data_IF_928373485554
#
_entry.id   IF_928373485554
#
_cell.length_a   1.000
_cell.length_b   1.000
_cell.length_c   1.000
_cell.angle_alpha   90.00
_cell.angle_beta   90.00
_cell.angle_gamma   90.00
#
_symmetry.space_group_name_H-M   'P 1'
#
loop_
_entity.id
_entity.type
_entity.pdbx_description
1 polymer ?
#
# COMPACT_ATOMS: atom_id res chain seq x y z
N UNK A 1 -17.26 -33.55 -0.02
CA UNK A 1 -15.86 -33.28 1.02
C UNK A 1 -15.27 -31.79 0.77
N UNK A 2 -15.41 -31.19 1.64
CA UNK A 2 -14.90 -29.97 1.62
C UNK A 2 -13.62 -29.84 1.52
N UNK A 3 -13.16 -29.22 0.22
CA UNK A 3 -11.49 -29.33 0.13
C UNK A 3 -11.03 -28.30 1.22
N UNK A 4 -9.91 -28.44 1.86
CA UNK A 4 -9.13 -27.51 2.78
C UNK A 4 -8.39 -26.63 1.67
N UNK A 5 -9.04 -25.60 1.88
CA UNK A 5 -8.00 -24.10 1.58
C UNK A 5 -6.62 -24.46 1.65
N UNK A 6 -6.07 -24.08 0.79
CA UNK A 6 -4.61 -24.26 0.70
C UNK A 6 -4.18 -22.83 1.87
N UNK A 7 -2.64 -22.88 2.22
CA UNK A 7 -2.35 -21.91 3.16
C UNK A 7 -2.02 -20.64 2.07
N UNK A 8 -2.02 -19.65 2.50
CA UNK A 8 -1.92 -18.42 1.51
C UNK A 8 -0.80 -18.16 0.96
N UNK A 9 0.84 -18.65 2.11
CA UNK A 9 2.06 -18.81 1.88
C UNK A 9 2.33 -19.58 0.72
N UNK A 10 1.69 -20.86 0.41
CA UNK A 10 1.97 -21.74 -0.31
C UNK A 10 1.54 -21.59 -1.86
N UNK A 11 0.14 -20.55 -2.47
CA UNK A 11 0.38 -19.87 -3.22
C UNK A 11 0.71 -18.91 -3.93
N UNK A 12 1.81 -18.21 -3.12
CA UNK A 12 2.66 -17.30 -3.37
C UNK A 12 4.10 -17.94 -4.30
N UNK A 13 4.26 -16.86 -5.40
CA UNK A 13 5.39 -17.38 -6.33
C UNK A 13 4.49 -18.14 -7.34
N UNK A 14 3.56 -19.04 -7.40
CA UNK A 14 2.64 -19.87 -8.26
C UNK A 14 1.78 -19.17 -9.25
N UNK A 15 1.38 -17.95 -9.12
CA UNK A 15 0.59 -17.27 -9.75
C UNK A 15 0.06 -15.87 -8.92
N UNK A 16 -0.26 -14.92 -10.22
CA UNK A 16 -0.11 -13.74 -9.40
C UNK A 16 -1.29 -13.61 -8.37
N UNK A 17 -1.35 -13.19 -7.43
CA UNK A 17 -2.61 -12.99 -5.87
C UNK A 17 -2.93 -11.30 -6.77
N UNK A 18 -4.37 -11.37 -6.79
CA UNK A 18 -5.00 -10.14 -7.06
C UNK A 18 -6.01 -9.50 -5.85
N UNK A 19 -5.39 -8.65 -5.45
CA UNK A 19 -6.01 -7.85 -4.04
C UNK A 19 -7.35 -6.84 -4.77
N UNK A 20 -8.59 -6.88 -3.96
CA UNK A 20 -9.71 -5.73 -4.10
C UNK A 20 -8.54 -4.91 -4.05
N UNK A 21 -9.47 -3.47 -4.78
CA UNK A 21 -9.11 -2.32 -5.09
C UNK A 21 -10.17 -1.63 -3.94
N UNK A 22 -10.12 -0.36 -4.08
CA UNK A 22 -10.56 0.61 -2.95
C UNK A 22 -12.32 0.67 -2.76
N UNK A 23 -12.55 0.01 -1.47
CA UNK A 23 -13.66 0.00 -1.08
C UNK A 23 -14.25 1.53 -1.17
N UNK A 24 -13.25 2.80 -0.62
CA UNK A 24 -13.82 3.90 -0.21
C UNK A 24 -14.25 4.72 -1.60
N UNK A 25 -13.52 4.23 -2.73
CA UNK A 25 -14.05 4.71 -4.16
C UNK A 25 -15.45 4.13 -4.75
N UNK A 26 -15.20 2.67 -4.15
CA UNK A 26 -17.05 2.18 -5.04
C UNK A 26 -17.82 2.83 -3.66
N UNK A 27 -17.66 3.04 -2.69
CA UNK A 27 -18.54 3.65 -1.62
C UNK A 27 -19.23 4.72 -2.18
N UNK A 28 -17.85 5.48 -2.51
CA UNK A 28 -18.00 7.49 -3.14
C UNK A 28 -18.94 7.19 -4.60
N UNK A 29 -18.58 5.95 -5.49
CA UNK A 29 -19.16 5.97 -6.75
C UNK A 29 -20.52 6.46 -6.46
N UNK A 30 -20.88 5.10 -5.52
CA UNK A 30 -22.77 4.40 -5.32
C UNK A 30 -23.34 5.60 -4.35
N UNK A 31 -22.26 7.16 -4.42
CA UNK A 31 -23.36 7.78 -3.33
C UNK A 31 -23.27 7.92 -2.11
N UNK A 32 -22.20 6.99 -0.97
CA UNK A 32 -21.84 6.84 0.25
C UNK A 32 -20.74 7.95 0.43
N UNK A 33 -21.00 8.74 1.22
CA UNK A 33 -20.19 9.73 1.49
C UNK A 33 -19.80 10.06 3.14
N UNK A 34 -20.11 8.63 3.87
CA UNK A 34 -19.77 9.28 5.44
C UNK A 34 -18.28 8.93 5.38
N UNK A 35 -17.53 9.54 6.15
CA UNK A 35 -16.14 9.58 6.85
C UNK A 35 -16.19 9.44 8.14
N UNK A 36 -15.35 8.55 8.58
CA UNK A 36 -14.74 7.44 8.26
C UNK A 36 -15.50 6.51 6.99
N UNK A 37 -15.36 6.17 6.05
CA UNK A 37 -16.40 4.94 5.19
C UNK A 37 -16.09 3.38 5.61
N UNK A 38 -15.72 3.27 7.11
CA UNK A 38 -15.16 2.02 7.82
C UNK A 38 -16.44 2.15 8.39
N UNK A 39 -17.42 3.32 8.62
CA UNK A 39 -18.55 3.38 9.25
C UNK A 39 -19.78 2.26 8.80
N UNK A 40 -19.80 2.29 7.58
CA UNK A 40 -20.38 1.21 6.79
C UNK A 40 -20.79 -0.39 6.45
N UNK A 41 -19.35 -0.30 7.50
CA UNK A 41 -19.19 -2.14 7.71
C UNK A 41 -20.61 -2.52 9.08
N UNK A 42 -20.99 -1.06 9.45
CA UNK A 42 -22.52 -1.38 11.15
C UNK A 42 -23.51 -0.68 10.08
N UNK A 43 -23.35 0.59 9.57
CA UNK A 43 -24.87 1.31 8.49
C UNK A 43 -25.37 0.59 8.02
N UNK A 44 -24.76 0.22 6.61
CA UNK A 44 -24.98 -1.06 5.63
C UNK A 44 -24.00 -1.69 5.33
N UNK A 45 -23.81 -2.70 6.17
CA UNK A 45 -22.92 -4.42 5.96
C UNK A 45 -23.20 -4.83 4.32
N UNK A 46 -24.32 -4.77 3.85
CA UNK A 46 -25.24 -5.12 2.39
C UNK A 46 -24.18 -4.51 1.69
N UNK A 47 -24.48 -3.06 1.60
CA UNK A 47 -23.46 -2.76 0.19
C UNK A 47 -21.78 -3.07 0.78
N UNK A 48 -21.50 -2.96 1.42
CA UNK A 48 -19.89 -3.23 1.53
C UNK A 48 -19.56 -4.93 0.92
N UNK A 49 -20.63 -5.82 1.48
CA UNK A 49 -20.80 -7.10 1.17
C UNK A 49 -21.13 -6.83 -0.94
N UNK A 50 -21.80 -6.14 -1.15
CA UNK A 50 -21.79 -6.05 -2.55
C UNK A 50 -20.64 -5.69 -3.54
N UNK A 51 -20.22 -4.68 -2.86
CA UNK A 51 -18.82 -4.43 -3.26
C UNK A 51 -17.52 -5.68 -3.43
N UNK A 52 -17.49 -6.16 -2.40
CA UNK A 52 -16.89 -7.50 -2.26
C UNK A 52 -17.13 -8.56 -3.33
N UNK A 53 -18.23 -8.88 -3.48
CA UNK A 53 -18.74 -9.60 -4.56
C UNK A 53 -18.56 -8.84 -6.10
N UNK A 54 -17.92 -7.65 -6.41
CA UNK A 54 -17.77 -7.08 -7.69
C UNK A 54 -16.58 -7.09 -7.57
N UNK A 55 -15.78 -7.47 -6.82
CA UNK A 55 -14.15 -7.38 -6.71
C UNK A 55 -13.66 -9.13 -7.04
N UNK A 56 -14.86 -9.48 -6.37
CA UNK A 56 -14.49 -11.12 -6.72
C UNK A 56 -14.54 -11.11 -8.15
N UNK A 57 -15.63 -11.19 -8.45
CA UNK A 57 -15.95 -11.50 -9.66
C UNK A 57 -15.23 -10.58 -10.78
N UNK A 58 -14.65 -9.73 -10.62
CA UNK A 58 -13.82 -8.88 -10.99
C UNK A 58 -11.94 -9.42 -11.21
N UNK A 59 -11.82 -11.05 -10.38
CA UNK A 59 -10.49 -11.92 -10.16
C UNK A 59 -10.21 -11.43 -9.29
N UNK A 60 -10.65 -10.88 -8.07
CA UNK A 60 -9.84 -10.66 -6.79
C UNK A 60 -9.59 -12.16 -6.44
N UNK A 61 -8.34 -12.41 -5.85
CA UNK A 61 -8.30 -13.47 -4.61
C UNK A 61 -7.85 -13.24 -3.44
N UNK A 62 -7.36 -12.12 -3.17
CA UNK A 62 -7.28 -11.58 -1.72
C UNK A 62 -8.17 -10.18 -1.25
N UNK A 63 -8.82 -10.37 -0.47
CA UNK A 63 -10.34 -9.47 -0.41
C UNK A 63 -9.46 -8.36 0.85
N UNK A 64 -9.60 -7.02 0.60
CA UNK A 64 -9.11 -6.38 1.68
C UNK A 64 -10.05 -5.63 2.68
N UNK A 65 -9.85 -6.10 4.24
CA UNK A 65 -11.03 -5.20 5.01
C UNK A 65 -11.11 -4.08 4.83
N UNK A 66 -12.26 -3.43 4.73
CA UNK A 66 -12.38 -1.90 4.84
C UNK A 66 -12.44 -1.53 6.29
N UNK A 67 -11.13 -1.20 6.61
CA UNK A 67 -10.46 -1.08 7.89
C UNK A 67 -9.50 -0.15 8.08
N UNK A 68 -9.08 0.07 6.84
CA UNK A 68 -7.21 1.47 7.06
C UNK A 68 -7.51 2.26 7.58
N UNK A 69 -8.72 3.25 7.97
CA UNK A 69 -8.92 3.73 8.97
C UNK A 69 -9.69 3.42 10.74
N UNK A 70 -9.60 2.66 10.79
CA UNK A 70 -10.62 1.90 11.64
C UNK A 70 -9.43 1.78 13.13
N UNK A 71 -8.53 2.65 13.19
CA UNK A 71 -7.88 2.67 14.46
C UNK A 71 -8.05 3.48 15.66
N UNK A 72 -8.04 3.32 16.49
CA UNK A 72 -8.89 4.36 17.92
C UNK A 72 -8.89 5.91 17.17
N UNK A 73 -7.30 6.23 17.36
CA UNK A 73 -7.20 7.36 16.67
C UNK A 73 -7.61 8.36 15.77
N UNK A 74 -7.85 7.51 14.68
CA UNK A 74 -8.33 7.73 13.17
C UNK A 74 -10.38 7.96 13.44
N UNK A 75 -10.57 6.89 14.23
CA UNK A 75 -11.69 7.17 14.40
C UNK A 75 -12.78 8.11 15.71
N UNK A 76 -11.89 8.25 16.81
CA UNK A 76 -11.70 9.56 17.34
C UNK A 76 -12.05 10.94 16.90
N UNK A 77 -11.32 11.10 15.50
CA UNK A 77 -12.38 12.17 14.38
C UNK A 77 -13.43 12.24 14.66
N UNK A 78 -13.77 11.15 14.04
CA UNK A 78 -15.37 11.13 13.94
C UNK A 78 -16.34 10.71 15.36
N UNK A 79 -15.67 10.93 16.66
CA UNK A 79 -16.87 10.42 17.85
C UNK A 79 -16.82 8.81 17.72
N UNK A 80 -15.93 7.75 16.91
CA UNK A 80 -16.48 6.80 16.97
C UNK A 80 -15.59 5.51 17.68
N UNK A 81 -14.33 6.74 18.43
CA UNK A 81 -13.33 5.25 19.11
C UNK A 81 -13.74 4.68 20.17
N UNK A 82 -15.00 4.15 20.96
CA UNK A 82 -15.43 3.05 21.44
C UNK A 82 -15.90 2.25 20.15
N UNK A 83 -16.12 2.59 19.05
CA UNK A 83 -16.52 1.30 17.60
C UNK A 83 -15.08 0.68 17.24
N UNK A 84 -13.68 0.75 17.74
CA UNK A 84 -12.91 0.01 17.31
C UNK A 84 -13.18 -1.29 16.94
N UNK A 85 -13.47 -2.13 18.19
CA UNK A 85 -13.76 -3.31 17.84
C UNK A 85 -14.52 -4.26 16.77
N UNK A 86 -15.80 -3.84 17.19
CA UNK A 86 -17.07 -3.50 16.50
C UNK A 86 -16.72 -3.45 14.96
N UNK A 87 -16.15 -2.28 14.70
CA UNK A 87 -16.20 -1.98 12.77
C UNK A 87 -15.17 -3.16 12.16
N UNK A 88 -13.62 -3.32 13.07
CA UNK A 88 -12.80 -3.92 12.56
C UNK A 88 -13.65 -5.69 12.65
N UNK A 89 -14.08 -6.38 13.78
CA UNK A 89 -14.40 -7.31 13.51
C UNK A 89 -15.53 -7.62 12.77
N UNK A 90 -16.53 -6.84 12.35
CA UNK A 90 -17.77 -6.82 11.59
C UNK A 90 -17.01 -6.86 10.42
N UNK A 91 -15.78 -5.69 9.41
CA UNK A 91 -15.76 -5.65 7.96
C UNK A 91 -14.83 -7.17 7.85
N UNK A 92 -14.29 -7.76 8.88
CA UNK A 92 -13.40 -9.22 8.37
C UNK A 92 -14.69 -10.08 8.45
N UNK A 93 -15.74 -10.29 8.96
CA UNK A 93 -17.06 -10.82 8.67
C UNK A 93 -17.83 -10.58 7.27
N UNK A 94 -17.78 -9.81 7.26
CA UNK A 94 -18.59 -9.25 5.88
C UNK A 94 -17.60 -9.82 4.66
N UNK A 95 -16.34 -9.38 4.76
CA UNK A 95 -15.41 -9.88 3.59
C UNK A 95 -15.25 -11.43 3.44
N UNK A 96 -15.01 -12.02 4.77
CA UNK A 96 -15.04 -13.42 4.96
C UNK A 96 -16.12 -14.58 4.38
N UNK A 97 -17.83 -13.67 4.79
CA UNK A 97 -19.01 -14.53 3.96
C UNK A 97 -19.52 -14.25 2.50
N UNK A 98 -18.39 -13.45 1.90
CA UNK A 98 -17.96 -13.21 0.48
C UNK A 98 -16.89 -14.18 -0.28
N UNK A 99 -16.00 -13.90 0.96
CA UNK A 99 -14.79 -14.83 0.19
C UNK A 99 -14.58 -16.36 0.03
N UNK A 100 -15.58 -16.68 1.03
CA UNK A 100 -15.90 -18.59 1.21
C UNK A 100 -14.29 -19.33 1.25
N UNK A 101 -14.13 -20.34 0.04
CA UNK A 101 -13.03 -20.48 -0.12
C UNK A 101 -12.20 -19.94 -1.51
N UNK A 102 -12.78 -19.50 -1.78
CA UNK A 102 -12.78 -18.91 -3.51
C UNK A 102 -11.44 -17.27 -3.43
N UNK A 103 -11.47 -16.62 -2.44
CA UNK A 103 -10.51 -15.39 -1.85
C UNK A 103 -9.99 -15.98 -0.60
N UNK A 104 -8.66 -15.07 -0.23
CA UNK A 104 -8.30 -14.66 1.27
C UNK A 104 -8.68 -13.37 1.64
N UNK A 105 -8.72 -13.52 2.83
CA UNK A 105 -9.36 -11.66 3.56
C UNK A 105 -8.09 -11.64 4.69
N UNK A 106 -7.49 -10.80 4.13
CA UNK A 106 -6.32 -9.74 4.45
C UNK A 106 -7.13 -8.51 5.67
N UNK A 107 -7.11 -8.21 6.66
CA UNK A 107 -7.24 -7.55 7.86
C UNK A 107 -6.36 -6.19 7.59
N UNK A 108 -6.58 -5.35 7.13
CA UNK A 108 -6.08 -4.01 6.56
C UNK A 108 -5.62 -3.22 7.95
N UNK A 109 -4.70 -2.79 7.97
CA UNK A 109 -4.60 -1.92 9.15
C UNK A 109 -3.33 -0.91 8.55
N UNK A 110 -4.03 0.91 8.47
CA UNK A 110 -3.28 1.94 8.30
C UNK A 110 -2.73 2.58 9.14
N UNK A 111 -1.81 3.39 9.01
CA UNK A 111 -1.10 4.15 10.15
C UNK A 111 -2.40 5.35 10.77
N UNK A 112 -1.48 5.59 11.96
CA UNK A 112 -1.87 6.70 12.68
C UNK A 112 -2.46 7.72 12.56
N UNK A 113 -1.75 8.42 11.62
CA UNK A 113 -2.23 10.04 11.02
C UNK A 113 -1.60 10.30 11.84
N UNK A 114 -0.63 10.65 12.83
CA UNK A 114 0.25 11.27 14.04
C UNK A 114 1.39 10.98 13.82
N UNK A 115 1.62 12.10 14.21
CA UNK A 115 3.69 11.95 14.13
C UNK A 115 3.94 11.68 15.47
N UNK A 116 5.69 11.14 15.87
CA UNK A 116 5.90 10.45 16.58
C UNK A 116 6.47 12.07 17.88
N UNK A 117 6.47 11.76 19.04
CA UNK A 117 7.51 13.25 19.65
C UNK A 117 9.00 13.12 19.15
N UNK A 118 9.84 13.70 19.00
CA UNK A 118 9.24 14.88 19.49
C UNK A 118 8.01 16.25 18.46
N UNK A 119 8.21 15.52 17.43
CA UNK A 119 7.60 15.87 15.98
C UNK A 119 6.47 16.48 16.14
N UNK A 120 5.52 15.26 16.85
CA UNK A 120 4.39 14.93 16.80
C UNK A 120 3.82 15.47 18.22
N UNK A 121 2.80 14.16 18.77
CA UNK A 121 2.61 14.03 20.24
C UNK A 121 2.05 12.45 20.55
N UNK A 122 2.34 12.10 19.57
CA UNK A 122 2.35 10.35 19.65
C UNK A 122 3.56 9.71 20.67
N UNK A 123 3.41 8.81 21.30
CA UNK A 123 4.63 7.45 21.69
C UNK A 123 4.55 6.67 20.91
N UNK A 124 5.71 5.95 21.09
CA UNK A 124 5.52 4.75 20.61
C UNK A 124 4.83 3.18 21.67
N UNK A 125 4.70 3.91 22.92
CA UNK A 125 3.68 2.43 23.52
C UNK A 125 2.28 2.77 23.49
N UNK A 126 1.89 4.35 23.09
CA UNK A 126 0.39 4.81 22.74
C UNK A 126 0.39 4.14 21.02
N UNK A 127 1.40 4.50 19.92
CA UNK A 127 0.79 3.27 18.87
C UNK A 127 0.84 2.31 19.01
N UNK A 128 1.74 1.07 19.89
CA UNK A 128 1.96 0.10 20.14
C UNK A 128 0.67 -0.14 20.70
N UNK A 129 0.04 0.40 21.58
CA UNK A 129 -1.65 0.01 22.07
C UNK A 129 -2.39 0.07 20.88
N UNK A 130 -2.81 1.05 19.80
CA UNK A 130 -3.94 1.16 19.29
C UNK A 130 -3.58 0.13 17.98
N UNK A 131 -2.34 -0.49 17.90
CA UNK A 131 -2.32 -1.54 16.97
C UNK A 131 -2.55 -2.68 16.89
N UNK A 132 -2.13 -3.12 18.46
CA UNK A 132 -3.02 -4.11 19.39
C UNK A 132 -3.73 -3.89 19.40
N UNK A 133 -5.54 -3.04 19.67
CA UNK A 133 -6.72 -3.17 19.78
C UNK A 133 -7.61 -3.53 18.22
N UNK A 134 -6.16 -2.99 17.22
CA UNK A 134 -7.34 -3.07 16.07
C UNK A 134 -6.73 -4.54 15.78
N UNK A 135 -5.25 -5.07 15.92
CA UNK A 135 -4.87 -6.34 15.47
C UNK A 135 -5.83 -7.57 15.84
N UNK A 136 -6.32 -7.41 17.70
CA UNK A 136 -7.28 -8.25 18.03
C UNK A 136 -8.73 -8.37 17.59
N UNK A 137 -9.39 -7.07 16.89
CA UNK A 137 -10.48 -7.22 16.48
C UNK A 137 -10.73 -7.76 15.13
N UNK A 138 -9.76 -7.37 14.28
CA UNK A 138 -9.60 -8.21 12.77
C UNK A 138 -9.22 -9.65 13.39
N UNK A 139 -8.70 -9.70 14.08
CA UNK A 139 -8.15 -11.63 14.16
C UNK A 139 -9.01 -12.26 15.33
N UNK A 140 -9.87 -11.63 15.83
CA UNK A 140 -11.31 -12.12 16.03
C UNK A 140 -12.48 -12.16 15.29
N UNK A 141 -12.24 -11.46 14.06
CA UNK A 141 -13.14 -11.39 13.04
C UNK A 141 -13.13 -12.58 12.14
N UNK A 142 -11.55 -13.36 12.58
CA UNK A 142 -11.00 -14.39 11.58
C UNK A 142 -10.56 -13.77 9.97
N UNK A 143 -10.13 -12.91 10.25
CA UNK A 143 -9.00 -12.51 9.54
C UNK A 143 -7.72 -13.68 8.66
N UNK A 144 -7.55 -13.94 7.80
CA UNK A 144 -6.10 -15.41 7.76
C UNK A 144 -4.86 -14.57 7.55
N UNK A 145 -4.88 -13.19 7.30
CA UNK A 145 -3.43 -12.39 7.47
C UNK A 145 -4.07 -11.36 7.68
N UNK A 146 -2.94 -10.11 8.38
CA UNK A 146 -2.58 -9.17 8.11
C UNK A 146 -2.21 -8.08 7.29
N UNK A 147 -2.48 -7.28 6.67
CA UNK A 147 -1.84 -6.24 5.64
C UNK A 147 -1.88 -4.95 6.42
N UNK A 148 -0.48 -4.39 6.47
CA UNK A 148 0.23 -3.29 6.79
C UNK A 148 0.16 -2.06 5.83
N UNK A 149 -0.85 -1.20 5.73
CA UNK A 149 -0.70 -0.67 4.73
C UNK A 149 -0.56 1.20 4.56
N UNK A 150 0.18 1.33 3.68
CA UNK A 150 0.44 2.79 3.15
C UNK A 150 1.45 3.66 4.43
N UNK A 151 2.33 2.68 5.36
CA UNK A 151 2.91 4.12 6.01
C UNK A 151 4.09 4.66 5.50
N UNK A 152 4.32 5.68 6.02
CA UNK A 152 5.16 6.50 5.42
C UNK A 152 6.46 6.06 6.45
N UNK A 153 6.29 6.57 7.82
CA UNK A 153 7.01 6.32 8.63
C UNK A 153 7.49 4.30 9.21
N UNK A 154 8.68 4.17 9.06
CA UNK A 154 9.37 2.83 8.75
C UNK A 154 9.23 2.57 10.42
N UNK A 155 9.36 3.27 11.24
CA UNK A 155 9.24 2.92 13.08
C UNK A 155 7.92 2.86 13.03
N UNK A 156 7.12 3.23 12.65
CA UNK A 156 5.19 3.44 13.17
C UNK A 156 5.30 1.90 11.80
N UNK A 157 5.39 1.35 10.79
CA UNK A 157 5.52 0.60 10.51
C UNK A 157 5.82 -0.76 11.60
N UNK A 158 7.20 -1.12 12.05
CA UNK A 158 7.40 -1.51 12.39
C UNK A 158 7.03 -2.03 14.05
N UNK A 159 6.49 -0.79 14.47
CA UNK A 159 5.88 -0.91 16.11
C UNK A 159 4.26 -1.61 15.42
N UNK A 160 3.76 -1.45 14.53
CA UNK A 160 2.66 -2.36 14.03
C UNK A 160 2.95 -3.67 13.96
N UNK A 161 4.12 -4.18 13.58
CA UNK A 161 4.43 -5.45 12.95
C UNK A 161 4.61 -6.29 14.51
N UNK A 162 5.41 -5.47 15.42
CA UNK A 162 5.36 -6.16 17.01
C UNK A 162 3.88 -6.18 17.58
N UNK A 163 3.35 -5.12 17.57
CA UNK A 163 1.56 -5.16 17.94
C UNK A 163 1.09 -6.65 17.17
N UNK A 164 1.18 -6.71 16.58
CA UNK A 164 0.89 -8.22 15.78
C UNK A 164 1.49 -9.47 16.50
N UNK A 165 2.39 -9.40 16.38
CA UNK A 165 3.41 -10.04 16.80
C UNK A 165 2.88 -10.58 18.35
N UNK A 166 2.91 -9.53 19.06
CA UNK A 166 2.14 -9.74 20.68
C UNK A 166 1.17 -10.47 20.83
N UNK A 167 0.33 -9.86 20.13
CA UNK A 167 -1.42 -10.92 19.72
C UNK A 167 -1.02 -12.26 19.60
N UNK A 168 -0.28 -12.74 18.23
CA UNK A 168 -0.58 -13.18 17.51
C UNK A 168 0.81 -13.69 16.45
N UNK A 169 1.92 -14.63 17.37
CA UNK A 169 2.58 -15.10 16.28
C UNK A 169 2.65 -15.25 15.12
N UNK A 170 2.62 -15.82 14.70
CA UNK A 170 2.32 -17.13 13.42
C UNK A 170 1.18 -15.94 12.19
N UNK A 171 0.97 -15.11 12.50
CA UNK A 171 -0.30 -14.72 11.60
C UNK A 171 0.42 -14.02 10.27
N UNK A 172 0.05 -14.38 9.16
CA UNK A 172 1.22 -13.92 8.12
C UNK A 172 0.98 -12.38 7.90
N UNK A 173 1.93 -11.59 7.89
CA UNK A 173 1.96 -9.91 7.70
C UNK A 173 2.72 -9.67 6.20
N UNK A 174 1.61 -9.17 5.13
CA UNK A 174 2.29 -7.98 4.40
C UNK A 174 2.51 -6.51 5.16
N UNK A 175 3.42 -6.67 4.75
CA UNK A 175 3.82 -5.06 4.80
C UNK A 175 4.42 -3.85 4.06
N UNK A 176 4.20 -3.08 3.91
CA UNK A 176 3.89 -1.94 3.02
C UNK A 176 4.24 -0.56 2.96
N UNK A 177 5.16 -0.25 2.75
CA UNK A 177 6.32 0.96 3.14
C UNK A 177 5.77 2.03 1.82
N UNK A 178 5.09 3.26 2.00
CA UNK A 178 4.87 4.28 1.36
C UNK A 178 6.37 4.66 0.93
N UNK A 179 6.48 4.94 -0.78
CA UNK A 179 8.03 5.73 -1.22
C UNK A 179 7.50 6.89 -1.02
N UNK A 180 7.83 8.44 -0.81
CA UNK A 180 7.18 9.67 -1.50
C UNK A 180 7.94 9.49 -2.74
N UNK A 181 7.11 10.41 -3.79
CA UNK A 181 7.45 10.83 -5.12
C UNK A 181 8.51 12.23 -5.44
N UNK A 182 8.59 12.81 -4.13
CA UNK A 182 8.86 14.39 -3.99
C UNK A 182 10.57 14.41 -4.19
N UNK A 183 10.88 13.17 -3.65
CA UNK A 183 12.46 13.09 -4.02
C UNK A 183 13.42 13.18 -2.47
N UNK A 184 12.58 13.28 -1.53
CA UNK A 184 13.08 13.30 0.12
C UNK A 184 13.27 12.14 -0.05
N UNK A 185 14.23 11.39 -0.46
CA UNK A 185 14.88 10.28 0.16
C UNK A 185 15.96 10.46 1.48
N UNK A 186 14.86 10.56 2.34
CA UNK A 186 15.85 10.67 3.64
C UNK A 186 16.58 9.66 3.59
N UNK A 187 18.13 9.69 3.42
CA UNK A 187 19.72 8.35 3.24
C UNK A 187 19.06 6.55 4.38
N UNK A 188 17.98 7.19 4.94
CA UNK A 188 17.56 5.96 5.74
C UNK A 188 16.23 5.02 5.05
N UNK A 189 15.41 5.76 4.15
CA UNK A 189 14.44 5.01 3.68
C UNK A 189 14.73 4.65 2.28
N UNK A 190 15.92 4.17 1.39
CA UNK A 190 16.06 3.46 0.43
C UNK A 190 15.46 2.15 0.26
N UNK A 191 14.34 1.71 -1.13
CA UNK A 191 13.44 0.71 -0.92
C UNK A 191 14.76 -0.70 -0.41
N UNK A 192 15.81 -0.75 -0.82
CA UNK A 192 17.14 -1.97 -0.50
C UNK A 192 17.19 -1.93 0.69
N UNK A 193 17.04 -1.03 2.13
CA UNK A 193 17.47 -1.00 3.13
C UNK A 193 16.21 -1.46 3.64
N UNK A 194 15.29 -0.91 3.50
CA UNK A 194 13.75 -1.08 3.97
C UNK A 194 13.71 -2.64 3.80
N UNK A 195 13.78 -3.01 2.57
CA UNK A 195 13.73 -4.61 2.25
C UNK A 195 14.72 -5.32 3.30
N UNK A 196 15.64 -5.59 3.61
CA UNK A 196 16.61 -5.68 4.90
C UNK A 196 16.34 -6.19 5.54
N UNK A 197 15.77 -4.83 6.39
CA UNK A 197 14.92 -4.60 7.82
C UNK A 197 13.55 -5.11 7.94
N UNK A 198 12.68 -4.86 7.02
CA UNK A 198 11.80 -5.68 6.90
C UNK A 198 11.38 -7.00 6.93
N UNK A 199 12.80 -8.01 6.40
CA UNK A 199 12.91 -9.52 6.28
C UNK A 199 12.94 -9.73 7.55
N UNK A 200 14.14 -9.14 8.18
CA UNK A 200 14.40 -10.17 9.84
C UNK A 200 13.00 -9.72 10.70
N UNK A 201 11.90 -9.54 10.67
CA UNK A 201 10.48 -9.29 11.33
C UNK A 201 9.85 -10.45 10.74
N UNK A 202 10.39 -11.29 9.84
CA UNK A 202 9.82 -12.64 9.27
C UNK A 202 8.17 -12.38 8.76
N UNK A 203 8.13 -11.34 8.26
CA UNK A 203 6.86 -10.62 7.64
C UNK A 203 6.84 -11.84 6.17
N UNK A 204 5.83 -11.83 5.62
CA UNK A 204 5.53 -12.79 4.35
C UNK A 204 5.59 -12.37 3.19
N UNK A 205 5.48 -11.14 3.18
CA UNK A 205 5.87 -10.19 1.85
C UNK A 205 6.10 -9.07 2.54
N UNK A 206 6.64 -8.44 1.69
CA UNK A 206 7.17 -6.67 1.50
C UNK A 206 6.67 -6.12 0.47
N UNK A 207 6.95 -4.70 0.31
CA UNK A 207 6.37 -3.89 -0.56
C UNK A 207 5.88 -2.40 -0.57
N UNK A 208 5.41 -2.01 -1.46
CA UNK A 208 4.75 -0.39 -1.34
C UNK A 208 2.97 -0.58 -1.92
N UNK A 209 2.52 0.71 -1.11
CA UNK A 209 1.09 1.14 -1.68
C UNK A 209 1.26 3.12 -1.00
N UNK A 210 0.33 3.34 -1.23
CA UNK A 210 -0.34 4.55 -1.12
C UNK A 210 0.57 5.60 -1.99
N UNK A 211 0.95 6.78 -2.07
CA UNK A 211 1.12 7.73 -3.31
C UNK A 211 2.13 7.39 -4.07
N UNK A 212 2.58 6.58 -4.20
CA UNK A 212 3.39 5.80 -5.39
C UNK A 212 2.59 6.00 -6.70
N UNK A 213 2.99 6.25 -7.81
CA UNK A 213 2.38 6.07 -9.14
C UNK A 213 2.86 4.80 -9.82
N UNK A 214 2.15 4.18 -10.84
CA UNK A 214 2.38 3.40 -11.56
C UNK A 214 3.84 2.71 -11.68
N UNK A 215 4.22 4.43 -12.67
CA UNK A 215 6.01 3.79 -12.97
C UNK A 215 6.63 3.86 -12.11
N UNK A 216 6.94 4.69 -11.07
CA UNK A 216 7.46 4.55 -9.78
C UNK A 216 7.30 3.38 -9.26
N UNK A 217 6.37 3.04 -9.18
CA UNK A 217 6.02 1.36 -8.08
C UNK A 217 7.19 0.20 -8.76
N UNK A 218 7.57 0.65 -10.50
CA UNK A 218 7.81 -0.57 -11.02
C UNK A 218 9.72 -0.72 -10.19
N UNK A 219 10.25 0.76 -10.23
CA UNK A 219 11.28 1.21 -9.66
C UNK A 219 11.50 0.62 -8.20
N UNK A 220 10.49 0.93 -7.30
CA UNK A 220 10.53 0.77 -5.80
C UNK A 220 10.96 -1.28 -6.07
N UNK A 221 9.48 -1.71 -6.66
CA UNK A 221 9.70 -3.50 -6.44
C UNK A 221 11.11 -3.64 -6.89
N UNK A 222 11.74 -3.57 -8.10
CA UNK A 222 12.72 -3.90 -8.45
C UNK A 222 13.89 -3.48 -7.56
N UNK A 223 13.97 -2.51 -6.79
CA UNK A 223 14.91 -2.08 -5.72
C UNK A 223 14.50 -2.58 -4.21
N UNK A 224 13.26 -3.22 -4.00
CA UNK A 224 12.89 -3.95 -2.59
C UNK A 224 13.20 -5.48 -3.64
N UNK A 225 13.66 -6.11 -4.47
CA UNK A 225 13.69 -7.27 -4.93
C UNK A 225 15.29 -7.89 -4.53
N UNK A 226 15.99 -7.02 -4.19
CA UNK A 226 17.02 -7.94 -3.19
C UNK A 226 16.98 -8.65 -2.30
N UNK A 227 16.00 -8.99 -1.61
CA UNK A 227 15.77 -9.85 -0.61
C UNK A 227 14.93 -11.05 -1.39
N UNK A 228 14.81 -12.30 -0.62
CA UNK A 228 13.85 -13.53 -0.86
C UNK A 228 12.39 -13.36 -0.57
N UNK A 229 12.03 -12.06 -0.06
CA UNK A 229 10.67 -12.06 0.85
C UNK A 229 9.52 -11.68 -0.21
N UNK A 230 8.47 -12.45 -0.52
CA UNK A 230 8.14 -11.93 -1.53
C UNK A 230 6.94 -10.25 -1.78
N UNK A 231 7.06 -10.29 -2.85
CA UNK A 231 7.18 -8.62 -2.96
C UNK A 231 5.53 -8.84 -3.15
N UNK A 232 5.20 -7.58 -2.76
CA UNK A 232 3.37 -6.73 -2.92
C UNK A 232 3.82 -5.40 -3.46
N UNK A 233 2.98 -5.03 -4.76
CA UNK A 233 2.76 -4.12 -5.04
C UNK A 233 1.36 -3.47 -5.43
N UNK A 234 1.02 -1.82 -4.43
CA UNK A 234 -0.43 -1.48 -4.69
C UNK A 234 0.00 0.06 -5.25
N UNK A 235 0.29 0.15 -6.50
CA UNK A 235 0.21 1.51 -7.17
C UNK A 235 -1.13 2.42 -7.20
N UNK A 236 -0.83 4.02 -6.05
CA UNK A 236 -2.17 4.30 -6.55
C UNK A 236 -2.23 5.19 -8.45
N UNK A 237 -2.90 4.94 -8.52
CA UNK A 237 -3.42 4.51 -9.63
C UNK A 237 -3.88 6.33 -10.67
N UNK A 238 -4.77 6.92 -9.96
CA UNK A 238 -5.05 8.47 -10.05
C UNK A 238 -5.13 9.13 -9.09
N UNK A 239 -4.51 10.56 -9.00
CA UNK A 239 -4.67 11.54 -8.28
C UNK A 239 -6.04 12.10 -8.22
N UNK A 240 -6.54 12.42 -7.15
CA UNK A 240 -7.96 12.76 -7.48
C UNK A 240 -8.02 14.18 -8.18
N UNK A 241 -8.38 14.77 -9.32
CA UNK A 241 -9.03 16.04 -9.57
C UNK A 241 -10.17 16.33 -9.05
N UNK A 242 -10.31 17.48 -8.49
CA UNK A 242 -11.64 18.05 -8.04
C UNK A 242 -12.55 18.78 -9.15
N UNK A 243 -13.57 17.81 -9.42
CA UNK A 243 -15.15 18.77 -10.46
C UNK A 243 -16.28 18.63 -9.86
N UNK A 244 -16.42 19.86 -9.28
CA UNK A 244 -17.47 20.41 -8.97
C UNK A 244 -17.46 20.25 -7.02
N UNK A 245 -17.04 20.20 -6.75
CA UNK A 245 -16.14 19.88 -5.36
C UNK A 245 -16.19 18.48 -5.04
N UNK A 246 -16.45 17.78 -5.60
CA UNK A 246 -15.94 16.00 -6.56
C UNK A 246 -14.63 15.32 -6.64
N UNK A 247 -14.03 14.34 -6.02
CA UNK A 247 -13.10 13.71 -6.10
C UNK A 247 -13.11 12.90 -7.50
N UNK A 248 -12.73 13.25 -8.65
CA UNK A 248 -12.59 12.21 -9.73
C UNK A 248 -11.07 11.61 -10.27
N UNK A 249 -11.14 10.45 -10.16
CA UNK A 249 -10.10 9.69 -10.24
C UNK A 249 -10.20 9.53 -11.94
N UNK A 250 -9.32 10.01 -13.18
CA UNK A 250 -9.37 9.45 -14.24
C UNK A 250 -7.80 8.92 -14.48
N UNK A 251 -8.00 7.62 -13.99
CA UNK A 251 -6.91 6.81 -14.30
C UNK A 251 -7.41 5.41 -15.55
N UNK A 252 -6.13 5.41 -16.81
CA UNK A 252 -7.16 4.56 -18.12
C UNK A 252 -6.50 3.32 -17.71
N UNK A 253 -7.63 2.61 -17.90
CA UNK A 253 -8.08 1.02 -17.42
C UNK A 253 -6.89 0.66 -18.16
N UNK A 254 -6.55 0.56 -19.58
CA UNK A 254 -5.33 -0.24 -20.31
C UNK A 254 -4.05 0.15 -19.90
N UNK A 255 -3.41 1.47 -19.26
CA UNK A 255 -2.52 1.35 -18.50
C UNK A 255 -2.30 1.01 -17.53
N UNK A 256 -3.44 1.06 -16.45
CA UNK A 256 -3.06 0.39 -15.02
C UNK A 256 -2.95 -1.05 -15.50
N UNK A 257 -3.78 -1.90 -16.38
CA UNK A 257 -3.62 -3.40 -16.50
C UNK A 257 -1.90 -3.82 -17.76
N UNK A 258 -1.45 -2.73 -18.22
CA UNK A 258 -0.14 -2.57 -18.86
C UNK A 258 1.13 -2.57 -17.58
N UNK A 259 0.52 -1.55 -16.90
CA UNK A 259 1.49 -1.79 -15.52
C UNK A 259 2.09 -3.04 -15.05
N UNK A 260 0.65 -3.75 -14.63
CA UNK A 260 0.11 -4.51 -13.44
C UNK A 260 1.32 -5.84 -14.49
N UNK A 261 1.31 -5.72 -15.43
CA UNK A 261 2.33 -7.25 -16.12
C UNK A 261 3.56 -6.60 -15.83
N UNK A 262 4.13 -5.43 -15.93
CA UNK A 262 5.49 -4.81 -15.42
C UNK A 262 6.28 -5.19 -13.84
N UNK A 263 5.04 -4.90 -13.46
CA UNK A 263 4.95 -5.52 -11.90
C UNK A 263 5.10 -6.61 -11.49
N UNK A 264 4.49 -7.59 -12.47
CA UNK A 264 4.70 -9.45 -12.43
C UNK A 264 5.79 -9.37 -12.92
N UNK A 265 6.19 -8.97 -13.93
CA UNK A 265 7.77 -9.15 -14.03
C UNK A 265 9.04 -8.70 -13.85
N UNK A 266 8.85 -7.93 -13.04
CA UNK A 266 9.57 -7.20 -11.98
C UNK A 266 9.74 -8.15 -10.51
N UNK A 267 8.71 -9.30 -10.44
CA UNK A 267 9.07 -9.61 -9.34
C UNK A 267 7.55 -9.50 -8.56
N UNK A 268 6.81 -8.87 -8.31
CA UNK A 268 5.75 -8.78 -7.73
C UNK A 268 4.66 -10.22 -7.59
N UNK A 269 4.63 -10.82 -6.74
CA UNK A 269 3.92 -11.78 -6.71
C UNK A 269 2.55 -11.18 -5.91
N UNK A 270 1.97 -10.17 -4.70
CA UNK A 270 0.85 -9.39 -5.24
C UNK A 270 0.30 -8.38 -5.62
N UNK A 271 -0.08 -7.96 -6.41
CA UNK A 271 -0.72 -7.31 -7.27
C UNK A 271 -2.49 -6.61 -7.18
N UNK A 272 -2.33 -5.45 -6.99
CA UNK A 272 -3.57 -4.67 -7.15
C UNK A 272 -3.74 -3.58 -7.77
N UNK A 273 -4.04 -2.42 -7.30
CA UNK A 273 -4.67 -1.22 -7.28
C UNK A 273 -4.57 -0.27 -5.80
N UNK A 274 -4.11 0.84 -5.42
CA UNK A 274 -4.85 1.45 -4.38
C UNK A 274 -5.87 2.36 -5.02
N UNK A 275 -5.68 4.02 -4.19
CA UNK A 275 -6.15 5.47 -4.47
C UNK A 275 -7.07 5.22 -6.26
N UNK A 276 -8.18 5.44 -6.72
CA UNK A 276 -8.55 5.34 -7.76
C UNK A 276 -9.13 4.18 -8.35
N UNK A 277 -8.84 3.34 -7.23
CA UNK A 277 -8.87 1.51 -7.97
C UNK A 277 -10.61 1.22 -8.47
N UNK A 278 -10.79 0.98 -9.36
CA UNK A 278 -12.67 1.11 -9.12
C UNK A 278 -12.33 -0.84 -9.83
N UNK A 279 -13.86 -1.69 -9.99
CA UNK A 279 -13.75 -3.03 -10.32
C UNK A 279 -13.16 -3.40 -11.33
N UNK A 280 -13.29 -2.39 -12.18
CA UNK A 280 -12.97 -2.43 -13.73
C UNK A 280 -11.53 -2.27 -14.16
N UNK A 281 -10.71 -1.72 -13.19
CA UNK A 281 -9.50 -1.60 -12.87
C UNK A 281 -8.56 -3.18 -11.95
N UNK A 282 -9.13 -3.33 -11.12
CA UNK A 282 -9.20 -5.03 -10.67
C UNK A 282 -9.23 -5.75 -11.92
N UNK A 283 -10.61 -5.84 -12.61
CA UNK A 283 -10.74 -6.84 -13.66
C UNK A 283 -9.55 -6.69 -14.66
N UNK A 284 -9.27 -5.48 -15.26
CA UNK A 284 -8.17 -5.60 -15.96
C UNK A 284 -7.30 -5.85 -15.52
N UNK A 285 -6.77 -5.77 -14.56
CA UNK A 285 -5.38 -6.49 -13.60
C UNK A 285 -5.59 -7.67 -13.98
N UNK A 286 -6.01 -8.37 -13.13
CA UNK A 286 -6.82 -9.61 -13.13
C UNK A 286 -6.51 -10.51 -14.81
N UNK A 287 -7.22 -10.01 -15.39
CA UNK A 287 -6.91 -10.42 -16.88
C UNK A 287 -6.03 -10.41 -17.65
N UNK A 288 -5.52 -9.44 -17.46
CA UNK A 288 -3.60 -9.34 -17.69
C UNK A 288 -2.46 -9.40 -17.51
N UNK A 289 -2.91 -10.24 -16.07
CA UNK A 289 -1.83 -11.10 -15.51
C UNK A 289 -2.41 -12.35 -15.24
N UNK A 290 -2.88 -13.19 -15.71
CA UNK A 290 -3.20 -14.65 -15.64
C UNK A 290 -2.43 -15.50 -16.16
N UNK A 291 -1.77 -15.12 -17.33
CA UNK A 291 -1.12 -16.39 -17.63
C UNK A 291 0.58 -15.92 -17.25
N UNK A 292 0.66 -14.98 -16.14
CA UNK A 292 1.98 -14.96 -16.04
C UNK A 292 2.31 -15.48 -14.45
N UNK A 293 3.45 -15.64 -14.52
CA UNK A 293 4.44 -16.25 -13.24
C UNK A 293 4.79 -15.49 -12.27
N UNK A 294 4.95 -14.80 -11.32
CA UNK A 294 5.57 -13.84 -10.39
C UNK A 294 7.33 -14.55 -10.93
N UNK A 295 8.09 -13.50 -10.95
CA UNK A 295 9.40 -13.70 -10.56
C UNK A 295 9.87 -14.74 -11.48
N UNK A 296 9.34 -14.57 -12.17
CA UNK A 296 9.97 -15.14 -13.48
C UNK A 296 11.01 -14.71 -14.59
N UNK A 297 11.13 -13.63 -14.26
CA UNK A 297 12.58 -12.88 -14.56
C UNK A 297 13.37 -12.49 -13.53
N UNK A 298 14.55 -13.36 -13.15
CA UNK A 298 15.08 -12.47 -12.15
C UNK A 298 16.25 -11.20 -12.66
N UNK A 299 15.45 -10.01 -12.42
CA UNK A 299 16.44 -8.78 -12.41
C UNK A 299 17.47 -9.08 -11.65
N UNK A 300 18.19 -9.36 -12.65
CA UNK A 300 20.11 -9.14 -12.49
C UNK A 300 20.08 -7.31 -12.63
N UNK A 301 20.27 -6.90 -11.05
CA UNK A 301 20.44 -5.22 -11.26
C UNK A 301 21.75 -5.16 -12.14
N UNK A 302 21.56 -4.55 -13.21
CA UNK A 302 22.57 -4.04 -13.62
C UNK A 302 23.35 -3.07 -12.64
N UNK A 303 24.66 -3.00 -11.88
CA UNK A 303 25.36 -2.34 -11.15
C UNK A 303 25.21 -1.12 -12.12
N UNK A 304 24.35 0.05 -11.54
CA UNK A 304 24.83 1.17 -11.88
C UNK A 304 26.66 1.17 -11.58
N UNK A 305 26.91 1.06 -12.60
CA UNK A 305 28.63 1.43 -12.54
C UNK A 305 29.00 2.89 -12.30
N UNK A 306 29.67 2.72 -10.59
CA UNK A 306 29.27 4.14 -9.81
C UNK A 306 29.76 5.47 -10.84
N UNK A 307 28.09 5.97 -10.57
CA UNK A 307 27.88 7.54 -11.25
C UNK A 307 29.40 7.85 -11.44
N UNK A 308 30.07 7.90 -11.72
CA UNK A 308 31.77 8.43 -11.79
C UNK A 308 30.92 9.87 -11.02
N UNK A 309 31.24 10.37 -9.86
CA UNK A 309 31.21 11.31 -9.51
C UNK A 309 32.04 12.56 -10.08
N UNK A 310 31.63 12.70 -10.84
CA UNK A 310 32.09 14.15 -11.63
C UNK A 310 32.99 14.59 -10.90
N UNK A 311 34.68 14.50 -10.67
CA UNK A 311 35.55 15.07 -9.95
C UNK A 311 35.00 16.15 -9.93
N UNK A 312 34.29 17.15 -8.97
CA UNK A 312 33.63 18.21 -8.87
C UNK A 312 35.51 18.99 -8.85
N UNK A 313 35.14 19.94 -10.29
CA UNK A 313 36.32 20.64 -10.52
C UNK A 313 36.35 21.79 -9.20
N UNK A 314 36.98 21.25 -7.94
CA UNK A 314 36.52 21.55 -6.49
C UNK A 314 37.41 23.41 -7.14
N UNK A 315 37.85 23.28 -7.91
CA UNK A 315 38.54 24.98 -8.08
C UNK A 315 37.58 26.18 -8.64
N UNK A 316 36.49 25.54 -9.33
CA UNK A 316 35.60 26.59 -10.06
C UNK A 316 34.56 26.92 -8.97
N UNK A 317 34.17 27.66 -7.58
CA UNK A 317 33.34 28.03 -7.12
C UNK A 317 31.86 28.81 -8.47
N UNK A 318 30.90 27.81 -8.07
CA UNK A 318 29.98 28.61 -9.92
C UNK A 318 29.72 29.87 -9.01
N UNK A 319 29.30 30.86 -10.43
CA UNK A 319 28.95 32.06 -10.20
C UNK A 319 27.67 32.50 -9.44
N UNK A 320 26.43 31.22 -9.06
CA UNK A 320 26.08 31.37 -7.98
C UNK A 320 26.30 30.90 -6.75
N UNK A 321 27.27 30.86 -6.21
CA UNK A 321 27.86 30.14 -4.74
C UNK A 321 28.47 31.45 -4.60
N UNK A 322 29.30 32.38 -5.87
CA UNK A 322 30.05 33.54 -5.43
C UNK A 322 28.98 34.84 -5.16
N UNK A 323 27.88 34.65 -5.11
CA UNK A 323 26.92 35.91 -4.96
C UNK A 323 26.06 35.65 -3.75
N UNK A 324 26.02 34.15 -3.15
CA UNK A 324 25.33 34.25 -1.80
C UNK A 324 25.89 34.55 -1.09
N UNK A 325 24.89 35.65 -0.40
CA UNK A 325 25.39 36.65 1.46
C UNK A 325 25.92 37.95 0.30
N UNK A 326 25.78 38.12 -1.30
CA UNK A 326 26.11 39.40 -1.16
C UNK A 326 25.35 40.01 -2.14
N UNK A 327 24.34 39.06 -3.11
CA UNK A 327 22.88 40.05 -3.75
C UNK A 327 22.08 39.03 -3.38
N UNK A 328 20.99 39.65 -3.90
CA UNK A 328 19.77 38.82 -3.66
C UNK A 328 19.66 38.30 -4.76
N UNK A 329 19.34 36.78 -4.50
CA UNK A 329 19.03 35.46 -5.81
C UNK A 329 17.73 35.26 -5.84
N UNK A 330 17.50 35.16 -6.94
CA UNK A 330 15.91 34.27 -7.18
C UNK A 330 16.30 33.12 -7.70
N UNK A 331 15.95 32.14 -7.88
CA UNK A 331 15.89 30.49 -7.90
C UNK A 331 14.34 30.06 -8.28
N UNK A 332 13.96 29.75 -9.56
CA UNK A 332 13.15 28.98 -10.52
C UNK A 332 13.56 27.50 -10.02
N UNK A 333 12.58 26.77 -9.55
CA UNK A 333 11.95 25.61 -9.62
C UNK A 333 11.07 25.52 -10.78
N UNK A 334 11.65 24.54 -11.90
CA UNK A 334 11.00 24.32 -12.81
C UNK A 334 10.63 22.54 -13.34
N UNK A 335 9.43 22.15 -12.56
CA UNK A 335 8.70 20.68 -12.86
C UNK A 335 8.82 20.64 -14.28
N UNK A 336 9.85 19.17 -14.94
CA UNK A 336 9.76 18.98 -15.79
C UNK A 336 8.73 17.96 -16.40
N UNK A 337 7.66 18.11 -17.05
CA UNK A 337 6.08 17.59 -17.71
C UNK A 337 6.95 16.25 -17.23
N UNK A 338 5.99 15.05 -16.69
CA UNK A 338 6.14 13.62 -16.49
C UNK A 338 5.50 13.14 -17.82
N UNK A 339 6.33 12.13 -19.11
CA UNK A 339 5.75 11.54 -19.65
C UNK A 339 6.30 12.31 -21.13
N UNK A 340 7.59 13.38 -21.17
CA UNK A 340 8.12 13.86 -22.54
C UNK A 340 9.15 13.58 -22.89
N UNK A 341 9.51 12.50 -23.71
CA UNK A 341 10.67 12.44 -24.24
C UNK A 341 11.55 13.37 -24.34
N UNK A 342 12.71 13.92 -23.90
CA UNK A 342 13.56 15.14 -24.44
C UNK A 342 14.21 14.89 -24.96
N UNK A 343 14.52 13.65 -25.50
CA UNK A 343 15.66 12.93 -26.56
C UNK A 343 16.64 14.04 -27.53
#
# INVERSE_FOLDING_TARGET
MSKTKVQFSDILGVKPIITSGSIEIELQSRGYKDFPVEIYNLKNPVIVEHIYRDFLNAGATLLLTNTFHANRITLEQAGLSDKVYEINRKAVWIARTVALQNAYVAGVIGPTGKFFVPIGTLTEDEALQVFIEQAVALLDGGAELIMLKSFIDIIELEIAIKAIRSVHNDIPIIALKTFPEDGSVLATSYPSDIAYRLEQYGVLAIGSSGTVGPQRMCDIIRALSVTSTPLCALPEIAIPTLVDGRAVYNAEVAYVASVAVSLVQGGASIIGADGGASVQHIKAIADAVQNYIPGSSKYIPKMIKEVNTLAADSDKVSSFAEKIGKKFLTTVEVEIPRGIDIS
#
